data_IF_457251775474
#
_entry.id   IF_457251775474
#
_cell.length_a   1.000
_cell.length_b   1.000
_cell.length_c   1.000
_cell.angle_alpha   90.00
_cell.angle_beta   90.00
_cell.angle_gamma   90.00
#
_symmetry.space_group_name_H-M   'P 1'
#
loop_
_entity.id
_entity.type
_entity.pdbx_description
1 polymer ?
#
# COMPACT_ATOMS: atom_id res chain seq x y z
N UNK A 1 -39.55 56.64 4.22
CA UNK A 1 -38.72 57.40 4.35
C UNK A 1 -37.86 57.65 5.17
N UNK A 2 -36.22 57.21 5.55
CA UNK A 2 -35.55 57.89 4.18
C UNK A 2 -34.04 57.00 4.33
N UNK A 3 -33.56 56.71 3.07
CA UNK A 3 -32.26 56.04 2.92
C UNK A 3 -31.25 56.52 3.57
N UNK A 4 -30.51 55.32 3.96
CA UNK A 4 -29.07 55.42 4.13
C UNK A 4 -28.09 54.36 3.04
N UNK A 5 -27.41 55.40 2.83
CA UNK A 5 -26.63 55.28 1.17
C UNK A 5 -25.67 54.21 1.68
N UNK A 6 -25.34 53.35 1.30
CA UNK A 6 -24.56 52.51 1.62
C UNK A 6 -23.05 53.44 0.50
N UNK A 7 -22.18 53.75 0.96
CA UNK A 7 -21.09 53.90 0.65
C UNK A 7 -20.50 52.44 0.71
N UNK A 8 -19.86 52.29 -0.79
CA UNK A 8 -18.55 51.20 -0.93
C UNK A 8 -17.62 51.68 -0.79
N UNK A 9 -16.29 51.68 0.31
CA UNK A 9 -15.15 52.00 -0.34
C UNK A 9 -14.31 51.86 -0.97
N UNK A 10 -13.88 52.02 -2.12
CA UNK A 10 -12.96 51.94 -3.49
C UNK A 10 -12.05 50.63 -3.17
N UNK A 11 -11.84 49.93 -4.14
CA UNK A 11 -10.85 48.90 -4.16
C UNK A 11 -9.54 48.90 -4.26
N UNK A 12 -9.22 50.04 -4.44
CA UNK A 12 -7.61 50.92 -4.19
C UNK A 12 -6.75 50.86 -3.33
N UNK A 13 -6.45 50.35 -2.07
CA UNK A 13 -5.50 50.75 -1.45
C UNK A 13 -5.28 49.30 -0.88
N UNK A 14 -4.41 48.41 -0.82
CA UNK A 14 -3.61 47.22 -0.54
C UNK A 14 -2.37 46.93 -1.21
N UNK A 15 -1.83 47.96 -1.48
CA UNK A 15 -0.31 47.65 -2.53
C UNK A 15 0.44 47.20 -1.24
N UNK A 16 0.91 45.72 -0.93
CA UNK A 16 1.64 45.89 -0.10
C UNK A 16 2.93 45.07 -1.03
N UNK A 17 3.83 46.41 -1.36
CA UNK A 17 4.87 45.99 -2.18
C UNK A 17 5.59 45.70 -0.59
N UNK A 18 6.36 44.35 -0.39
CA UNK A 18 7.15 43.47 0.25
C UNK A 18 7.18 42.61 -1.05
N UNK A 19 8.74 43.00 -1.36
CA UNK A 19 9.41 42.38 -2.00
C UNK A 19 9.29 41.03 -1.25
N UNK A 20 8.74 39.97 -1.22
CA UNK A 20 9.67 38.48 -1.17
C UNK A 20 10.69 38.03 -1.06
N UNK A 21 11.68 38.35 -0.66
CA UNK A 21 12.81 37.53 -1.10
C UNK A 21 12.78 36.69 -0.36
N UNK A 22 12.05 35.37 -1.23
CA UNK A 22 12.25 34.32 -0.94
C UNK A 22 13.94 33.83 -1.48
N UNK A 23 14.38 33.72 0.15
CA UNK A 23 15.82 32.97 -0.16
C UNK A 23 15.69 31.64 -0.38
N UNK A 24 15.74 31.24 -1.43
CA UNK A 24 16.04 29.34 -1.79
C UNK A 24 16.57 28.94 -0.68
N UNK A 25 15.75 27.57 -0.07
CA UNK A 25 16.04 26.96 1.08
C UNK A 25 17.53 26.38 0.34
N UNK A 26 18.98 26.06 0.48
CA UNK A 26 19.64 25.37 0.22
C UNK A 26 19.45 23.69 0.00
N UNK A 27 18.57 23.32 0.67
CA UNK A 27 17.49 22.31 0.35
C UNK A 27 17.14 22.04 -0.28
N UNK A 28 16.60 23.05 -0.98
CA UNK A 28 14.57 23.09 -1.63
C UNK A 28 15.54 22.18 -2.86
N UNK A 29 14.55 21.67 -3.58
CA UNK A 29 14.92 20.38 -4.58
C UNK A 29 14.50 21.04 -5.59
N UNK A 30 15.35 21.67 -6.74
CA UNK A 30 15.14 22.10 -7.92
C UNK A 30 15.00 20.82 -8.78
N UNK A 31 13.67 21.08 -9.53
CA UNK A 31 13.00 20.53 -10.11
C UNK A 31 14.08 20.26 -11.34
N UNK A 32 14.79 21.35 -11.90
CA UNK A 32 15.58 21.51 -12.83
C UNK A 32 16.76 20.02 -12.91
N UNK A 33 17.24 20.60 -11.80
CA UNK A 33 18.41 19.50 -11.22
C UNK A 33 18.22 18.31 -11.01
N UNK A 34 16.84 17.60 -10.78
CA UNK A 34 16.11 16.47 -10.37
C UNK A 34 15.85 15.14 -11.70
N UNK A 35 16.11 16.00 -13.28
CA UNK A 35 15.66 15.82 -14.24
C UNK A 35 16.65 14.48 -14.34
N UNK A 36 17.41 13.91 -13.81
CA UNK A 36 18.48 12.84 -13.98
C UNK A 36 18.09 11.90 -12.53
N UNK A 37 17.90 10.74 -13.18
CA UNK A 37 17.81 9.48 -12.64
C UNK A 37 16.88 9.33 -11.28
N UNK A 38 15.35 9.42 -11.74
CA UNK A 38 14.68 8.47 -11.83
C UNK A 38 15.19 6.96 -12.24
N UNK A 39 16.06 5.85 -11.18
CA UNK A 39 16.10 4.52 -11.85
C UNK A 39 15.63 3.66 -12.30
N UNK A 40 16.14 3.36 -13.58
CA UNK A 40 14.90 1.95 -14.34
C UNK A 40 15.21 0.87 -13.68
N UNK A 41 13.65 0.05 -13.49
CA UNK A 41 13.47 -0.41 -12.97
C UNK A 41 14.27 -2.24 -12.73
N UNK A 42 14.81 -2.12 -11.94
CA UNK A 42 16.39 -3.12 -11.65
C UNK A 42 15.72 -4.32 -11.05
N UNK A 43 15.84 -5.28 -12.07
CA UNK A 43 15.57 -6.99 -11.56
C UNK A 43 16.42 -7.19 -10.17
N UNK A 44 16.34 -7.69 -8.89
CA UNK A 44 16.46 -8.28 -8.18
C UNK A 44 16.88 -9.60 -8.24
N UNK A 45 18.49 -10.20 -8.29
CA UNK A 45 18.49 -11.48 -8.45
C UNK A 45 18.56 -12.17 -8.20
N UNK A 46 17.46 -13.77 -8.83
CA UNK A 46 16.65 -14.90 -7.66
C UNK A 46 15.82 -14.91 -7.33
N UNK A 47 14.94 -12.99 -7.32
CA UNK A 47 13.79 -13.26 -6.94
C UNK A 47 12.67 -13.44 -8.58
N UNK A 48 11.42 -13.54 -8.28
CA UNK A 48 10.87 -13.56 -9.53
C UNK A 48 10.51 -12.28 -10.13
N UNK A 49 10.26 -12.19 -10.87
CA UNK A 49 9.82 -11.05 -11.66
C UNK A 49 8.25 -10.28 -11.35
N UNK A 50 8.12 -9.14 -10.70
CA UNK A 50 7.04 -8.47 -10.91
C UNK A 50 5.97 -9.16 -11.93
N UNK A 51 4.10 -9.39 -11.89
CA UNK A 51 4.16 -9.51 -12.45
C UNK A 51 3.69 -8.15 -13.60
N UNK A 52 3.14 -8.07 -14.88
CA UNK A 52 3.29 -7.15 -15.83
C UNK A 52 2.29 -6.21 -15.89
N UNK A 53 0.85 -7.04 -15.41
CA UNK A 53 -0.34 -6.87 -15.79
C UNK A 53 -1.02 -6.84 -14.08
N UNK A 54 -1.44 -5.69 -13.81
CA UNK A 54 -2.22 -5.30 -12.28
C UNK A 54 -3.61 -6.55 -12.59
N UNK A 55 -4.04 -6.73 -10.84
CA UNK A 55 -4.74 -7.26 -11.24
C UNK A 55 -6.27 -6.80 -11.94
N UNK A 56 -6.60 -5.75 -12.00
CA UNK A 56 -8.23 -5.60 -13.48
C UNK A 56 -7.22 -5.88 -14.29
N UNK A 57 -6.29 -5.37 -14.78
CA UNK A 57 -5.85 -5.84 -16.72
C UNK A 57 -6.02 -7.39 -16.55
N UNK A 58 -5.57 -8.55 -15.57
CA UNK A 58 -5.62 -9.74 -15.42
C UNK A 58 -7.00 -10.21 -15.32
N UNK A 59 -7.85 -9.67 -14.67
CA UNK A 59 -9.10 -10.59 -14.24
C UNK A 59 -9.96 -9.66 -14.89
N UNK A 60 -9.86 -8.40 -16.10
CA UNK A 60 -11.09 -7.67 -16.35
C UNK A 60 -12.43 -7.92 -15.77
N UNK A 61 -13.11 -8.86 -16.84
CA UNK A 61 -14.91 -8.23 -16.04
C UNK A 61 -15.06 -9.03 -15.02
N UNK A 62 -14.39 -9.72 -14.66
CA UNK A 62 -14.08 -10.38 -13.08
C UNK A 62 -13.86 -9.50 -12.49
N UNK A 63 -12.66 -8.98 -12.45
CA UNK A 63 -12.31 -7.73 -11.65
C UNK A 63 -13.23 -7.15 -11.51
N UNK A 64 -13.95 -6.35 -12.44
CA UNK A 64 -15.08 -5.48 -12.46
C UNK A 64 -16.54 -5.96 -11.41
N UNK A 65 -16.82 -6.95 -12.12
CA UNK A 65 -18.01 -7.89 -11.32
C UNK A 65 -17.73 -7.93 -9.60
N UNK A 66 -16.88 -8.52 -9.41
CA UNK A 66 -16.22 -8.65 -7.71
C UNK A 66 -16.53 -7.24 -7.23
N UNK A 67 -15.51 -6.09 -7.96
CA UNK A 67 -15.84 -4.59 -6.86
C UNK A 67 -16.96 -4.51 -7.01
N UNK A 68 -18.00 -4.81 -8.03
CA UNK A 68 -19.15 -4.17 -8.19
C UNK A 68 -20.31 -4.30 -7.24
N UNK A 69 -20.38 -6.00 -7.44
CA UNK A 69 -20.91 -7.04 -6.53
C UNK A 69 -20.63 -6.33 -4.88
N UNK A 70 -19.58 -6.11 -4.43
CA UNK A 70 -19.60 -5.77 -3.21
C UNK A 70 -18.89 -7.17 -2.19
N UNK A 71 -18.99 -7.87 -3.08
CA UNK A 71 -18.32 -9.12 -1.82
C UNK A 71 -17.47 -9.65 -1.03
N UNK A 72 -17.01 -8.57 -1.04
CA UNK A 72 -15.87 -8.16 0.21
C UNK A 72 -15.93 -7.02 0.66
N UNK A 73 -15.69 -6.86 2.49
CA UNK A 73 -15.89 -5.54 3.24
C UNK A 73 -15.48 -4.45 2.77
N UNK A 74 -13.88 -4.74 1.46
CA UNK A 74 -13.27 -3.40 1.06
C UNK A 74 -12.59 -3.80 -0.03
N UNK A 75 -12.25 -2.97 -1.20
CA UNK A 75 -11.87 -3.27 -2.80
C UNK A 75 -10.11 -3.87 -2.94
N UNK A 76 -9.89 -4.11 -1.37
CA UNK A 76 -8.24 -4.39 -1.08
C UNK A 76 -8.56 -5.93 -1.52
N UNK A 77 -9.24 -6.69 -0.87
CA UNK A 77 -9.20 -7.89 -0.27
C UNK A 77 -9.03 -8.91 -1.66
N UNK A 78 -10.10 -8.44 -2.63
CA UNK A 78 -9.90 -9.43 -3.80
C UNK A 78 -8.68 -8.97 -4.75
N UNK A 79 -7.96 -8.21 -4.88
CA UNK A 79 -6.66 -7.71 -5.54
C UNK A 79 -5.64 -8.26 -4.83
N UNK A 80 -5.57 -8.94 -3.68
CA UNK A 80 -4.30 -9.33 -3.10
C UNK A 80 -4.69 -11.05 -2.98
N UNK A 81 -5.96 -11.21 -3.31
CA UNK A 81 -6.20 -12.91 -3.28
C UNK A 81 -5.36 -13.34 -4.61
N UNK A 82 -4.23 -14.13 -3.94
CA UNK A 82 -3.81 -14.95 -5.06
C UNK A 82 -4.41 -16.46 -6.14
N UNK A 83 -4.32 -16.39 -6.87
CA UNK A 83 -4.92 -17.71 -8.21
C UNK A 83 -4.46 -18.52 -7.42
N UNK A 84 -5.54 -19.73 -7.50
CA UNK A 84 -5.20 -21.19 -6.99
C UNK A 84 -4.73 -21.96 -8.35
N UNK A 85 -4.62 -21.21 -9.38
CA UNK A 85 -4.34 -21.89 -11.02
C UNK A 85 -4.27 -20.59 -12.25
N UNK A 86 -3.74 -21.26 -13.16
CA UNK A 86 -3.46 -19.58 -14.27
C UNK A 86 -4.75 -19.22 -14.43
N UNK A 87 -4.18 -17.74 -14.53
CA UNK A 87 -5.46 -16.83 -14.65
C UNK A 87 -6.37 -16.60 -15.63
N UNK A 88 -5.57 -17.07 -16.57
CA UNK A 88 -6.93 -17.08 -17.90
C UNK A 88 -8.10 -18.61 -17.69
N UNK A 89 -7.39 -19.29 -17.16
CA UNK A 89 -8.17 -21.09 -17.09
C UNK A 89 -9.60 -20.18 -16.10
N UNK A 90 -9.04 -19.31 -15.07
CA UNK A 90 -10.13 -18.95 -14.19
C UNK A 90 -11.17 -18.07 -15.08
N UNK A 91 -10.89 -17.03 -16.23
CA UNK A 91 -11.00 -16.11 -16.49
C UNK A 91 -12.28 -17.13 -17.96
N UNK A 92 -11.96 -17.96 -18.68
CA UNK A 92 -12.34 -19.11 -19.25
C UNK A 92 -13.31 -19.91 -18.53
N UNK A 93 -13.22 -19.78 -17.34
CA UNK A 93 -14.48 -20.60 -16.31
C UNK A 93 -15.51 -19.82 -15.91
N UNK A 94 -15.00 -18.62 -15.33
CA UNK A 94 -15.81 -17.59 -15.05
C UNK A 94 -16.89 -17.33 -15.90
N UNK A 95 -16.43 -17.04 -17.91
CA UNK A 95 -17.09 -16.50 -18.84
C UNK A 95 -18.17 -17.92 -19.43
N UNK A 96 -18.09 -19.04 -18.71
CA UNK A 96 -18.78 -20.25 -19.10
C UNK A 96 -19.83 -20.42 -17.86
N UNK A 97 -19.80 -19.79 -16.78
CA UNK A 97 -20.90 -19.92 -15.57
C UNK A 97 -21.05 -19.05 -15.32
N UNK A 98 -20.62 -17.12 -15.53
CA UNK A 98 -21.40 -16.31 -14.87
C UNK A 98 -23.19 -16.03 -15.77
N UNK A 99 -23.08 -17.12 -16.51
CA UNK A 99 -25.19 -16.64 -17.15
C UNK A 99 -25.75 -17.44 -16.60
N UNK A 100 -25.23 -18.83 -15.62
CA UNK A 100 -26.01 -19.46 -15.01
C UNK A 100 -26.57 -19.07 -14.01
N UNK A 101 -28.07 -19.61 -13.83
CA UNK A 101 -28.82 -18.47 -12.82
C UNK A 101 -28.47 -18.88 -11.27
N UNK A 102 -27.99 -19.88 -11.02
CA UNK A 102 -27.44 -20.49 -9.85
C UNK A 102 -26.08 -20.14 -9.67
N UNK A 103 -25.47 -19.36 -10.45
CA UNK A 103 -24.09 -18.97 -10.50
C UNK A 103 -23.67 -17.85 -9.11
N UNK A 104 -23.06 -18.10 -8.31
CA UNK A 104 -22.27 -17.32 -7.04
C UNK A 104 -21.08 -16.77 -6.99
N UNK A 105 -21.25 -15.72 -7.32
CA UNK A 105 -19.65 -15.07 -7.13
C UNK A 105 -18.49 -15.15 -6.29
N UNK A 106 -19.15 -15.26 -4.82
CA UNK A 106 -18.53 -15.12 -3.54
C UNK A 106 -17.81 -16.92 -3.78
N UNK A 107 -18.47 -17.87 -3.92
CA UNK A 107 -18.35 -19.29 -3.82
C UNK A 107 -17.15 -19.53 -4.96
N UNK A 108 -17.54 -18.95 -6.12
CA UNK A 108 -16.80 -18.99 -7.36
C UNK A 108 -14.97 -18.45 -7.08
N UNK A 109 -15.12 -17.06 -6.39
CA UNK A 109 -13.67 -16.44 -6.27
C UNK A 109 -13.31 -17.74 -4.65
N UNK A 110 -14.09 -17.99 -3.60
CA UNK A 110 -13.35 -18.99 -2.89
C UNK A 110 -13.02 -19.94 -3.63
N UNK A 111 -13.65 -20.37 -4.33
CA UNK A 111 -13.14 -21.94 -4.99
C UNK A 111 -11.76 -21.70 -6.09
N UNK A 112 -11.59 -20.40 -6.67
CA UNK A 112 -10.47 -20.24 -7.30
C UNK A 112 -9.42 -19.32 -6.84
N UNK A 113 -9.58 -18.87 -5.74
CA UNK A 113 -8.62 -17.73 -5.32
C UNK A 113 -8.32 -18.59 -3.72
N UNK A 114 -7.21 -17.71 -3.21
CA UNK A 114 -6.43 -18.02 -2.07
C UNK A 114 -7.04 -16.71 -1.11
N UNK A 115 -7.84 -16.43 -0.54
CA UNK A 115 -7.94 -15.36 0.45
C UNK A 115 -6.87 -15.01 1.06
N UNK A 116 -6.50 -13.59 1.11
CA UNK A 116 -5.54 -13.15 1.84
C UNK A 116 -5.40 -13.41 3.60
N UNK A 117 -4.46 -13.88 4.00
CA UNK A 117 -4.40 -13.89 5.29
C UNK A 117 -4.03 -12.62 6.17
N UNK A 118 -5.64 -12.80 6.93
CA UNK A 118 -5.60 -11.72 7.93
C UNK A 118 -4.93 -12.17 9.30
N UNK A 119 -3.88 -11.22 9.39
CA UNK A 119 -3.01 -10.97 10.62
C UNK A 119 -3.57 -10.23 11.25
N UNK A 120 -5.03 -11.31 11.91
CA UNK A 120 -5.57 -10.60 13.18
C UNK A 120 -4.85 -10.54 14.15
N UNK A 121 -4.70 -9.49 14.60
CA UNK A 121 -3.49 -8.83 16.29
C UNK A 121 -3.78 -10.01 17.24
N UNK A 122 -3.46 -11.49 17.06
CA UNK A 122 -3.14 -11.62 18.85
C UNK A 122 -2.24 -10.60 20.04
N UNK A 123 -1.90 -9.67 19.16
CA UNK A 123 -1.25 -8.55 19.97
C UNK A 123 -2.55 -7.99 20.55
N UNK A 124 -2.63 -8.38 22.21
CA UNK A 124 -3.40 -8.00 22.87
C UNK A 124 -2.62 -6.60 23.86
N UNK A 125 -3.33 -5.21 23.65
CA UNK A 125 -2.14 -4.09 24.36
C UNK A 125 -2.21 -4.26 25.91
N UNK A 126 -0.97 -4.56 26.50
CA UNK A 126 -1.30 -4.65 28.20
C UNK A 126 -1.05 -2.71 28.55
N UNK A 127 -2.09 -2.20 29.20
CA UNK A 127 -1.92 -0.87 29.38
C UNK A 127 -1.24 -0.49 30.36
N UNK A 128 -0.69 -1.91 31.31
CA UNK A 128 0.49 -1.61 32.52
C UNK A 128 2.00 -0.86 31.85
N UNK A 129 1.98 -1.24 30.10
CA UNK A 129 3.39 -1.08 29.35
C UNK A 129 3.63 0.24 28.97
N UNK A 130 4.78 0.76 29.64
CA UNK A 130 5.11 1.76 28.83
C UNK A 130 4.58 2.44 27.60
N UNK A 131 4.30 3.30 26.86
CA UNK A 131 4.53 3.49 25.51
C UNK A 131 5.59 2.73 24.80
N UNK A 132 7.04 2.68 25.03
CA UNK A 132 7.98 2.34 24.98
C UNK A 132 7.75 1.00 23.98
N UNK A 133 7.99 0.30 25.76
CA UNK A 133 7.74 -1.12 25.39
C UNK A 133 6.55 -1.88 24.81
N UNK A 134 5.32 -0.76 24.45
CA UNK A 134 4.22 -1.23 23.63
C UNK A 134 4.44 -1.36 22.32
N UNK A 135 5.30 -0.12 22.07
CA UNK A 135 6.34 -0.10 20.92
C UNK A 135 6.62 -1.39 20.22
N UNK A 136 7.94 -1.33 21.04
CA UNK A 136 9.16 -2.74 21.01
C UNK A 136 8.64 -4.43 21.24
N UNK A 137 7.34 -4.06 21.33
CA UNK A 137 6.29 -5.45 21.60
C UNK A 137 5.57 -5.14 19.86
N UNK A 138 5.51 -4.34 19.54
CA UNK A 138 4.45 -4.23 18.34
C UNK A 138 5.58 -4.58 17.20
N UNK A 139 7.16 -4.75 16.96
CA UNK A 139 7.97 -4.69 16.07
C UNK A 139 7.63 -6.02 15.52
N UNK A 140 8.15 -7.54 16.53
CA UNK A 140 7.81 -8.48 15.65
C UNK A 140 6.07 -8.82 15.36
N UNK A 141 5.38 -8.39 15.51
CA UNK A 141 3.86 -8.39 15.18
C UNK A 141 3.89 -7.59 13.78
N UNK A 142 4.44 -6.48 13.61
CA UNK A 142 4.49 -5.90 12.57
C UNK A 142 5.59 -6.59 11.12
N UNK A 143 6.60 -6.99 11.63
CA UNK A 143 7.75 -7.64 10.88
C UNK A 143 7.04 -8.77 10.13
N UNK A 144 7.25 -8.86 8.73
CA UNK A 144 7.09 -9.86 7.17
C UNK A 144 8.56 -10.59 6.81
N UNK A 145 8.40 -11.92 7.03
CA UNK A 145 9.75 -12.48 7.21
C UNK A 145 9.22 -12.89 5.13
N UNK A 146 10.53 -13.38 4.58
CA UNK A 146 10.47 -13.28 3.53
C UNK A 146 10.21 -14.68 3.03
N UNK A 147 8.89 -14.90 2.12
CA UNK A 147 7.94 -15.67 1.53
C UNK A 147 8.35 -16.29 0.17
N UNK A 148 8.19 -17.29 -0.27
CA UNK A 148 8.25 -18.11 -1.14
C UNK A 148 7.24 -17.57 -2.17
N UNK A 149 7.21 -16.75 -3.07
CA UNK A 149 6.62 -15.99 -4.07
C UNK A 149 5.49 -17.08 -4.68
N UNK A 150 3.64 -16.99 -4.26
CA UNK A 150 3.15 -17.32 -4.81
C UNK A 150 2.80 -17.01 -6.39
N UNK A 151 2.91 -17.55 -7.23
CA UNK A 151 2.53 -17.50 -8.84
C UNK A 151 1.19 -16.54 -8.98
N UNK A 152 1.66 -15.49 -9.58
CA UNK A 152 0.82 -14.73 -10.17
C UNK A 152 -0.28 -13.75 -8.46
N UNK A 153 0.53 -14.01 -7.79
CA UNK A 153 -0.01 -12.82 -6.69
C UNK A 153 0.56 -11.57 -7.13
N UNK A 154 0.15 -10.53 -6.50
CA UNK A 154 -0.18 -9.26 -6.64
C UNK A 154 1.04 -8.71 -5.51
N UNK A 155 1.53 -9.50 -4.76
CA UNK A 155 2.42 -9.73 -3.49
C UNK A 155 3.60 -9.36 -4.11
N UNK A 156 4.97 -8.45 -4.21
CA UNK A 156 5.84 -8.81 -4.60
C UNK A 156 6.78 -9.54 -3.46
N UNK A 157 7.71 -9.94 -3.97
CA UNK A 157 8.74 -10.94 -3.17
C UNK A 157 9.95 -9.93 -3.03
N UNK A 158 10.27 -9.97 -1.60
CA UNK A 158 11.68 -9.04 -1.26
C UNK A 158 12.38 -10.15 -0.34
N UNK A 159 13.40 -10.17 -0.78
CA UNK A 159 14.79 -10.75 -0.55
C UNK A 159 14.92 -10.60 1.50
N UNK A 160 14.56 -9.59 2.08
CA UNK A 160 14.85 -9.54 3.34
C UNK A 160 13.22 -8.65 3.96
N UNK A 161 13.23 -9.33 5.18
CA UNK A 161 12.33 -9.00 6.23
C UNK A 161 11.86 -7.06 6.55
N UNK A 162 10.46 -6.97 6.30
CA UNK A 162 10.49 -5.83 6.14
C UNK A 162 9.19 -5.53 7.19
N UNK A 163 8.60 -4.75 6.99
CA UNK A 163 8.03 -3.73 8.36
C UNK A 163 6.30 -3.90 7.40
N UNK A 164 5.57 -3.34 8.26
CA UNK A 164 4.18 -3.22 7.52
C UNK A 164 3.46 -2.61 8.64
N UNK A 165 2.33 -1.43 7.78
CA UNK A 165 1.48 -0.49 8.58
C UNK A 165 0.48 -1.58 9.48
N UNK A 166 0.33 -2.81 9.23
CA UNK A 166 -0.38 -3.77 10.13
C UNK A 166 -1.96 -3.68 9.34
N UNK A 167 -2.71 -4.50 10.04
CA UNK A 167 -4.42 -4.88 9.99
C UNK A 167 -4.29 -5.32 8.42
N UNK A 168 -4.84 -4.57 7.52
CA UNK A 168 -5.02 -4.95 5.63
C UNK A 168 -3.89 -5.17 5.24
N UNK A 169 -3.05 -4.42 5.49
CA UNK A 169 -1.23 -4.15 4.91
C UNK A 169 -1.14 -5.16 4.82
N UNK A 170 -0.50 -6.01 3.81
CA UNK A 170 0.43 -7.12 4.10
C UNK A 170 2.00 -6.20 3.61
N UNK A 171 2.13 -5.65 2.43
CA UNK A 171 3.36 -5.12 1.99
C UNK A 171 3.60 -3.88 2.49
N UNK A 172 5.03 -3.84 2.34
CA UNK A 172 5.66 -2.33 2.47
C UNK A 172 5.14 -1.24 1.86
N UNK A 173 5.20 0.06 2.37
CA UNK A 173 4.99 1.27 1.73
C UNK A 173 6.18 1.98 2.01
N UNK A 174 6.12 2.75 0.75
CA UNK A 174 7.97 3.29 0.35
C UNK A 174 8.06 4.40 1.76
N UNK A 175 7.37 5.59 1.90
CA UNK A 175 6.83 6.54 2.93
C UNK A 175 7.24 6.23 4.25
N UNK A 176 6.70 5.10 4.67
CA UNK A 176 6.51 4.75 5.84
C UNK A 176 7.53 4.05 6.15
N UNK A 177 8.13 3.33 5.16
CA UNK A 177 9.80 2.94 5.46
C UNK A 177 10.56 3.67 6.00
N UNK A 178 10.56 5.20 5.90
CA UNK A 178 11.60 6.43 6.20
C UNK A 178 11.47 6.38 7.68
N UNK A 179 10.03 6.50 8.16
CA UNK A 179 9.89 6.79 9.68
C UNK A 179 10.14 5.44 10.27
N UNK A 180 9.45 4.41 9.64
CA UNK A 180 10.69 3.16 10.42
C UNK A 180 11.77 2.91 11.06
N UNK A 181 12.46 3.21 9.74
CA UNK A 181 14.23 3.36 10.10
C UNK A 181 14.67 4.92 10.90
N UNK A 182 13.82 6.02 10.85
CA UNK A 182 14.21 6.69 12.00
C UNK A 182 13.71 6.29 13.15
N UNK A 183 12.61 5.51 13.70
CA UNK A 183 12.25 5.13 14.98
C UNK A 183 12.75 4.12 15.63
N UNK A 184 13.05 3.62 14.62
CA UNK A 184 13.99 1.74 14.98
C UNK A 184 15.44 2.78 15.85
N UNK A 185 15.68 3.61 15.95
CA UNK A 185 16.57 4.29 17.18
C UNK A 185 17.76 3.31 17.38
N UNK A 186 18.50 3.08 16.30
CA UNK A 186 19.73 2.37 15.91
C UNK A 186 19.51 0.68 16.57
N UNK A 187 18.61 0.36 17.42
CA UNK A 187 18.52 -0.71 17.92
C UNK A 187 17.76 -2.07 16.55
N UNK A 188 17.32 -1.36 15.29
CA UNK A 188 16.72 -1.98 14.48
C UNK A 188 18.20 -2.81 13.47
N UNK A 189 19.28 -1.47 13.61
CA UNK A 189 20.22 -2.24 12.40
C UNK A 189 21.31 -3.59 13.11
N UNK A 190 21.06 -3.44 14.79
CA UNK A 190 21.31 -4.45 15.37
C UNK A 190 20.35 -5.86 15.46
N UNK A 191 19.42 -5.76 15.31
CA UNK A 191 18.56 -7.12 15.37
C UNK A 191 18.74 -7.47 13.97
N UNK A 192 18.66 -6.93 12.84
CA UNK A 192 18.94 -7.98 11.08
C UNK A 192 20.19 -8.39 11.31
N UNK A 193 21.39 -7.78 12.38
CA UNK A 193 23.31 -9.04 12.25
C UNK A 193 22.56 -9.96 13.08
N UNK A 194 22.14 -9.88 14.15
CA UNK A 194 21.72 -11.09 15.07
C UNK A 194 20.97 -12.03 14.45
N UNK A 195 19.72 -11.54 13.74
CA UNK A 195 18.83 -13.10 12.93
C UNK A 195 19.72 -13.45 12.14
N UNK A 196 20.36 -12.92 11.03
CA UNK A 196 21.51 -13.64 10.14
C UNK A 196 22.60 -14.10 10.99
N UNK A 197 22.70 -14.34 12.08
CA UNK A 197 23.84 -14.91 13.04
C UNK A 197 24.34 -15.78 12.36
N UNK A 198 24.99 -16.24 10.93
CA UNK A 198 26.24 -17.15 10.62
C UNK A 198 25.68 -17.98 9.18
#
# INVERSE_FOLDING_TARGET
MLNQKIQNPNPDELMIEVDLCYELDPYELKLDEMIEAEPEPEMIEGLPASDALTPADRYLELFEHVQSEKIFPDSKTFPDCAPKMDPLDILIRYRKVRRHRDFDLRKFVENHFWLPEVYSSEYVSDPQNSLKEHIDQLWPVLTREPQDHIPWSSLLALPQSYIVPGGRFSETYYWDSLFHHAGAGGKWSGRFAEMHGR
#
